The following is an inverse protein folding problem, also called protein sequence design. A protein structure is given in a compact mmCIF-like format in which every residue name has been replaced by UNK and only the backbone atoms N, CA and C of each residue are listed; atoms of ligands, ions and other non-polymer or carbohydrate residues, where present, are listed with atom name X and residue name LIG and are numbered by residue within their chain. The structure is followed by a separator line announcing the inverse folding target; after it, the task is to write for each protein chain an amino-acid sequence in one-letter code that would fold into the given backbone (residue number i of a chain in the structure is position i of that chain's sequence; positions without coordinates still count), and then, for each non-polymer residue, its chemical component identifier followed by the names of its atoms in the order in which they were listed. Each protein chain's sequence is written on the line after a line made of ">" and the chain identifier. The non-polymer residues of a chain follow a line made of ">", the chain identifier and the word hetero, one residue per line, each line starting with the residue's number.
data_IF_457873694745
#
_entry.id   IF_457873694745
#
_cell.length_a   1.000
_cell.length_b   1.000
_cell.length_c   1.000
_cell.angle_alpha   90.00
_cell.angle_beta   90.00
_cell.angle_gamma   90.00
#
_symmetry.space_group_name_H-M   'P 1'
#
loop_
_entity.id
_entity.type
_entity.pdbx_description
1 polymer ?
#
# COMPACT_ATOMS: atom_id res chain seq x y z
N UNK A 1 4.79 -1.81 -28.85
CA UNK A 1 3.86 -1.17 -27.70
C UNK A 1 4.55 -2.37 -26.11
N UNK A 2 4.72 -1.48 -25.13
CA UNK A 2 5.07 -2.37 -24.32
C UNK A 2 3.79 -2.47 -23.79
N UNK A 3 3.50 -3.80 -23.23
CA UNK A 3 2.65 -4.09 -21.86
C UNK A 3 2.30 -3.06 -20.94
N UNK A 4 1.17 -2.51 -20.16
CA UNK A 4 0.76 -1.61 -19.53
C UNK A 4 1.48 -2.25 -17.80
N UNK A 5 1.87 -1.72 -17.21
CA UNK A 5 1.98 -1.84 -15.78
C UNK A 5 0.84 -1.79 -14.75
N UNK A 6 -0.10 -1.60 -15.45
CA UNK A 6 -1.51 -1.13 -14.97
C UNK A 6 -1.82 -2.38 -15.06
N UNK A 7 -1.75 -3.53 -16.36
CA UNK A 7 -2.80 -4.66 -16.55
C UNK A 7 -2.46 -5.43 -15.79
N UNK A 8 -0.45 -5.77 -15.20
CA UNK A 8 -0.34 -7.11 -14.36
C UNK A 8 -0.43 -6.53 -13.16
N UNK A 9 -0.97 -5.05 -12.43
CA UNK A 9 -1.10 -4.42 -11.49
C UNK A 9 -2.57 -4.89 -11.28
N UNK A 10 -4.05 -5.33 -11.90
CA UNK A 10 -5.19 -5.50 -12.20
C UNK A 10 -5.08 -7.01 -11.77
N UNK A 11 -4.62 -7.93 -12.94
CA UNK A 11 -4.15 -8.99 -12.97
C UNK A 11 -3.99 -9.78 -11.32
N UNK A 12 -2.92 -8.85 -10.82
CA UNK A 12 -2.36 -9.51 -9.87
C UNK A 12 -3.94 -9.01 -8.16
N UNK A 13 -4.38 -7.98 -8.07
CA UNK A 13 -5.07 -7.39 -7.17
C UNK A 13 -6.57 -8.43 -7.75
N UNK A 14 -6.87 -8.69 -8.47
CA UNK A 14 -7.85 -9.63 -9.49
C UNK A 14 -7.82 -10.77 -8.14
N UNK A 15 -6.45 -11.81 -8.52
CA UNK A 15 -6.39 -13.19 -7.87
C UNK A 15 -6.47 -12.36 -6.13
N UNK A 16 -6.15 -11.33 -5.88
CA UNK A 16 -6.47 -10.76 -4.24
C UNK A 16 -7.41 -11.04 -3.37
N UNK A 17 -8.30 -10.31 -4.37
CA UNK A 17 -9.04 -9.63 -4.24
C UNK A 17 -10.73 -10.48 -4.12
N UNK A 18 -10.82 -11.46 -3.82
CA UNK A 18 -12.38 -12.49 -4.66
C UNK A 18 -12.85 -12.25 -3.32
N UNK A 19 -14.34 -12.64 -3.96
CA UNK A 19 -15.62 -12.75 -2.89
C UNK A 19 -15.22 -13.80 -1.18
N UNK A 20 -15.40 -13.23 -0.14
CA UNK A 20 -14.51 -13.26 0.74
C UNK A 20 -13.35 -13.55 1.34
N UNK A 21 -12.55 -12.49 0.30
CA UNK A 21 -11.47 -12.21 0.88
C UNK A 21 -11.51 -11.11 1.89
N UNK A 22 -10.73 -11.28 3.29
CA UNK A 22 -11.29 -10.39 4.22
C UNK A 22 -9.72 -9.74 4.92
N UNK A 23 -10.08 -9.00 4.82
CA UNK A 23 -8.56 -8.04 5.56
C UNK A 23 -9.06 -7.96 7.41
N UNK A 24 -8.02 -8.35 8.10
CA UNK A 24 -8.58 -8.72 9.22
C UNK A 24 -7.38 -8.93 10.56
N UNK A 25 -7.01 -8.18 11.86
CA UNK A 25 -6.24 -8.46 12.94
C UNK A 25 -6.26 -10.19 12.70
N UNK A 26 -5.34 -10.35 13.32
CA UNK A 26 -5.40 -11.91 14.04
C UNK A 26 -6.03 -11.57 15.89
N UNK A 27 -5.99 -12.62 16.74
CA UNK A 27 -6.47 -12.63 17.89
C UNK A 27 -5.52 -11.54 18.59
N UNK A 28 -4.32 -12.14 18.59
CA UNK A 28 -3.15 -11.56 19.48
C UNK A 28 -3.02 -9.91 18.95
N UNK A 29 -3.30 -9.65 17.50
CA UNK A 29 -3.50 -7.69 16.78
C UNK A 29 -4.24 -7.18 17.75
N UNK A 30 -3.87 -6.47 19.00
CA UNK A 30 -4.78 -5.44 20.01
C UNK A 30 -4.94 -4.22 19.29
N UNK A 31 -4.03 -3.64 18.92
CA UNK A 31 -3.48 -2.43 18.26
C UNK A 31 -3.06 -2.01 16.85
N UNK A 32 -3.49 -0.66 16.29
CA UNK A 32 -3.58 -0.54 14.90
C UNK A 32 -2.22 0.35 15.06
N UNK A 33 -1.51 0.47 14.09
CA UNK A 33 -0.43 1.56 13.50
C UNK A 33 -0.56 2.09 12.14
N UNK A 34 -1.17 3.21 11.82
CA UNK A 34 -1.14 3.80 10.83
C UNK A 34 -0.22 4.91 10.38
N UNK A 35 0.06 4.63 9.75
CA UNK A 35 0.94 5.99 8.94
C UNK A 35 0.24 6.72 7.44
N UNK A 36 -0.07 8.00 7.22
CA UNK A 36 -0.03 8.32 6.02
C UNK A 36 0.35 9.73 6.02
N UNK A 37 0.16 9.65 3.91
CA UNK A 37 1.08 10.80 3.83
C UNK A 37 0.57 11.02 2.53
N UNK A 38 1.00 11.99 1.42
CA UNK A 38 0.45 11.79 -0.20
C UNK A 38 1.32 10.96 -0.92
N UNK A 39 1.25 10.97 -2.11
CA UNK A 39 2.05 9.96 -3.18
C UNK A 39 3.20 10.96 -3.76
N UNK A 40 2.54 12.46 -3.43
CA UNK A 40 3.83 13.66 -3.91
C UNK A 40 4.77 13.96 -2.61
N UNK A 41 4.50 13.87 -1.74
CA UNK A 41 5.36 13.75 -0.40
C UNK A 41 6.46 12.34 -0.74
N UNK A 42 5.65 10.72 -0.99
CA UNK A 42 6.55 9.80 -0.94
C UNK A 42 7.24 9.65 -2.08
N UNK A 43 6.78 10.70 -3.61
CA UNK A 43 7.68 10.83 -4.54
C UNK A 43 8.94 11.87 -4.06
N UNK A 44 8.94 12.86 -3.48
CA UNK A 44 9.68 13.72 -3.25
C UNK A 44 10.80 13.35 -2.21
N UNK A 45 10.58 11.92 -1.86
CA UNK A 45 11.75 11.69 -1.40
C UNK A 45 12.29 11.72 0.21
N UNK A 46 11.32 12.34 0.87
CA UNK A 46 11.24 12.64 2.63
C UNK A 46 11.48 11.34 3.04
N UNK A 47 11.48 12.27 4.41
CA UNK A 47 11.30 10.94 6.07
C UNK A 47 10.55 10.16 5.71
N UNK A 48 9.31 10.00 5.30
CA UNK A 48 7.86 9.49 5.51
C UNK A 48 8.28 8.37 4.76
N UNK A 49 9.15 8.11 3.46
CA UNK A 49 9.82 7.21 2.59
C UNK A 49 10.34 5.95 3.29
N UNK A 50 10.51 6.18 5.06
CA UNK A 50 11.23 5.04 5.57
C UNK A 50 10.12 4.48 6.64
N UNK A 51 8.75 5.01 6.46
CA UNK A 51 8.01 4.44 7.34
C UNK A 51 7.52 3.60 6.48
N UNK A 52 7.52 3.18 4.67
CA UNK A 52 6.77 2.84 3.24
C UNK A 52 7.96 1.85 3.49
N UNK A 53 7.13 0.50 3.11
CA UNK A 53 8.18 -0.76 2.66
C UNK A 53 9.13 -0.55 1.60
N UNK A 54 10.39 -1.27 1.56
CA UNK A 54 11.48 -0.48 0.94
C UNK A 54 11.05 -0.45 -1.08
N UNK A 55 10.38 -1.20 -1.12
CA UNK A 55 9.52 -1.36 -2.72
C UNK A 55 8.74 -0.63 -3.14
N UNK A 56 8.03 0.77 -2.96
CA UNK A 56 7.59 1.87 -2.81
C UNK A 56 8.60 2.95 -3.57
N UNK A 57 10.27 2.81 -3.28
CA UNK A 57 11.49 3.04 -3.93
C UNK A 57 11.11 2.69 -5.72
N UNK A 58 11.10 1.58 -5.68
CA UNK A 58 11.07 1.49 -7.07
C UNK A 58 9.52 1.76 -8.27
N UNK A 59 8.38 2.10 -7.35
CA UNK A 59 7.47 2.81 -8.16
C UNK A 59 7.17 4.26 -7.75
N UNK A 60 7.90 5.31 -7.14
CA UNK A 60 7.41 6.43 -7.23
C UNK A 60 7.71 7.37 -8.68
N UNK A 61 8.61 6.69 -9.75
CA UNK A 61 7.87 7.76 -10.37
C UNK A 61 7.10 7.38 -11.61
N UNK A 62 6.17 6.13 -11.43
CA UNK A 62 4.92 5.82 -11.60
C UNK A 62 3.69 6.66 -11.27
N UNK A 63 3.85 7.20 -9.95
CA UNK A 63 2.91 8.33 -9.13
C UNK A 63 2.74 9.84 -10.13
N UNK A 64 1.46 9.77 -10.78
CA UNK A 64 1.00 10.87 -11.51
C UNK A 64 0.40 11.70 -10.84
N UNK A 65 0.19 11.52 -9.77
CA UNK A 65 -0.81 12.74 -8.94
C UNK A 65 -0.15 12.70 -7.38
N UNK A 66 -0.96 14.02 -6.70
CA UNK A 66 -1.12 14.20 -5.17
C UNK A 66 -1.95 13.60 -4.92
N UNK A 67 -2.08 12.50 -4.24
CA UNK A 67 -3.20 12.08 -3.45
C UNK A 67 -2.67 11.36 -1.79
N UNK A 68 -3.70 11.47 -1.08
CA UNK A 68 -3.41 10.75 -0.09
C UNK A 68 -3.26 9.24 0.12
N UNK A 69 -2.58 8.61 0.44
CA UNK A 69 -1.82 7.45 0.62
C UNK A 69 -1.27 6.73 2.09
N UNK A 70 -2.15 5.25 2.51
CA UNK A 70 -1.07 4.95 3.56
C UNK A 70 -0.76 3.57 3.92
N UNK A 71 -0.30 3.15 4.96
CA UNK A 71 -0.30 2.06 5.51
C UNK A 71 -0.79 1.70 6.95
N UNK A 72 -0.50 0.70 7.04
CA UNK A 72 -1.43 0.05 8.46
C UNK A 72 -0.80 -0.68 8.90
N UNK A 73 -0.60 -1.12 10.08
CA UNK A 73 -0.22 -2.50 10.79
C UNK A 73 -1.34 -2.81 11.69
N UNK A 74 -1.64 -4.39 11.69
CA UNK A 74 -2.44 -4.73 12.85
C UNK A 74 -1.35 -5.56 14.26
N UNK A 75 -0.69 -4.89 15.23
CA UNK A 75 -0.02 -5.25 16.07
C UNK A 75 0.02 -5.71 17.69
N UNK A 76 0.69 -6.51 17.92
CA UNK A 76 0.58 -6.94 19.51
C UNK A 76 0.70 -5.58 20.46
N UNK A 77 0.18 -5.78 21.53
CA UNK A 77 0.26 -4.21 22.29
C UNK A 77 1.67 -4.48 22.56
N UNK A 78 2.22 -2.92 22.66
CA UNK A 78 3.27 -2.31 22.49
C UNK A 78 4.75 -2.74 21.63
N UNK A 79 4.18 -3.72 20.40
CA UNK A 79 5.32 -4.11 19.46
C UNK A 79 4.78 -3.16 18.05
N UNK A 80 5.98 -3.10 17.16
CA UNK A 80 6.04 -2.20 16.23
C UNK A 80 6.20 -2.87 14.59
N UNK A 81 6.10 -4.41 15.38
CA UNK A 81 6.08 -5.48 13.90
C UNK A 81 4.48 -6.45 14.13
N UNK A 82 4.21 -6.54 13.08
CA UNK A 82 2.78 -7.14 12.91
C UNK A 82 2.25 -7.48 11.05
N UNK A 83 1.07 -7.74 11.24
CA UNK A 83 0.61 -7.79 10.07
C UNK A 83 0.41 -6.57 9.32
N UNK A 84 1.51 -6.46 8.35
CA UNK A 84 1.63 -5.31 7.70
C UNK A 84 1.07 -5.39 6.22
N UNK A 85 -0.21 -3.82 5.77
CA UNK A 85 -0.83 -3.72 4.58
C UNK A 85 -0.45 -1.77 4.24
N UNK A 86 -0.58 -1.90 2.69
CA UNK A 86 0.37 -0.79 2.59
C UNK A 86 -0.86 -0.12 1.16
N UNK A 87 -0.90 0.91 0.74
CA UNK A 87 -1.20 0.95 -0.94
C UNK A 87 -2.47 1.58 -0.47
N UNK A 88 -3.19 2.01 0.86
CA UNK A 88 -4.49 2.75 0.88
C UNK A 88 -4.63 3.71 0.49
N UNK A 89 -5.25 4.28 -0.83
CA UNK A 89 -4.82 5.48 -1.72
C UNK A 89 -6.32 5.67 -2.02
N UNK A 90 -6.70 7.18 -2.01
CA UNK A 90 -7.94 7.92 -2.50
C UNK A 90 -7.67 8.28 -3.49
N UNK A 91 -8.61 7.63 -4.56
CA UNK A 91 -8.23 7.95 -6.21
C UNK A 91 -10.27 8.02 -6.19
N UNK A 92 -10.22 8.31 -7.15
CA UNK A 92 -11.71 8.57 -8.00
C UNK A 92 -12.90 8.39 -7.06
N UNK A 93 -12.53 9.29 -5.79
CA UNK A 93 -13.35 9.75 -4.58
C UNK A 93 -13.84 8.41 -3.79
N UNK A 94 -12.78 7.82 -3.53
CA UNK A 94 -12.98 6.19 -2.52
C UNK A 94 -11.45 5.96 -2.09
N UNK A 95 -11.55 5.75 -0.89
CA UNK A 95 -10.09 4.43 -0.67
C UNK A 95 -10.53 3.69 -1.53
N UNK A 96 -9.27 3.23 -1.49
CA UNK A 96 -8.71 1.46 -2.25
C UNK A 96 -7.83 1.11 -1.99
N UNK A 97 -7.90 -0.20 -1.74
CA UNK A 97 -6.30 -0.92 -1.86
C UNK A 97 -5.79 -1.65 -2.57
N UNK A 98 -4.36 -0.90 -3.03
CA UNK A 98 -3.76 -1.36 -3.83
C UNK A 98 -2.24 -1.72 -3.44
N UNK A 99 -2.35 -3.11 -2.58
CA UNK A 99 -1.18 -3.66 -1.83
C UNK A 99 0.64 -3.89 -2.28
N UNK A 100 1.42 -3.59 -2.03
CA UNK A 100 2.34 -4.04 -3.21
C UNK A 100 2.56 -3.49 -4.72
N UNK A 101 2.30 -2.53 -4.94
CA UNK A 101 2.52 -2.25 -6.73
C UNK A 101 3.62 -2.57 -6.94
N UNK A 102 4.79 -2.14 -6.23
CA UNK A 102 6.12 -2.75 -7.06
C UNK A 102 6.34 -3.99 -7.80
N UNK A 103 5.48 -5.08 -7.11
CA UNK A 103 5.22 -6.34 -7.95
C UNK A 103 5.11 -6.86 -9.05
N UNK A 104 4.38 -5.53 -9.52
CA UNK A 104 4.11 -5.42 -11.64
C UNK A 104 5.67 -5.30 -12.14
N UNK A 105 6.39 -4.83 -11.45
CA UNK A 105 7.83 -4.44 -12.00
C UNK A 105 8.65 -5.77 -12.03
N UNK A 106 7.97 -6.87 -11.65
CA UNK A 106 8.94 -8.32 -11.35
C UNK A 106 8.91 -9.02 -12.61
#
# INVERSE_FOLDING_TARGET
>A
YAEPLASRLIASYDRLFQPGTVIRPKPEHEDLITIFTTTGELRSGGSILSEFPGGYKKVLPYFISDVPIGRFKFVKPGEALGLGFDGLIFVNGRWVLMPKPWRALE
#
